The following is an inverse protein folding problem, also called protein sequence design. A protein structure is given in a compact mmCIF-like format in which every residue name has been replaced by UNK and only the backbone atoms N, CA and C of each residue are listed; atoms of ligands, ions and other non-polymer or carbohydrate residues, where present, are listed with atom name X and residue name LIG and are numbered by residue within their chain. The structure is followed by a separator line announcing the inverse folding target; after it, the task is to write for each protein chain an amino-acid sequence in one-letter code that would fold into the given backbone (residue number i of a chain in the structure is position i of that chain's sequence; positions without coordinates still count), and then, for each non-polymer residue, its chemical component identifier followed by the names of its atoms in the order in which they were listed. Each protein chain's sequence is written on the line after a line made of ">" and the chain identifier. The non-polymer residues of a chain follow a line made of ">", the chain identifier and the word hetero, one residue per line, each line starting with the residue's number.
data_IF_630552236146
#
_entry.id   IF_630552236146
#
_cell.length_a   1.000
_cell.length_b   1.000
_cell.length_c   1.000
_cell.angle_alpha   90.00
_cell.angle_beta   90.00
_cell.angle_gamma   90.00
#
_symmetry.space_group_name_H-M   'P 1'
#
loop_
_entity.id
_entity.type
_entity.pdbx_description
1 polymer ?
#
# COMPACT_ATOMS: atom_id res chain seq x y z
N UNK A 1 9.73 0.59 -26.44
CA UNK A 1 9.81 -0.80 -26.18
C UNK A 1 8.50 -1.26 -25.40
N UNK A 2 7.78 -2.39 -25.81
CA UNK A 2 6.42 -3.45 -25.35
C UNK A 2 6.57 -3.35 -23.96
N UNK A 3 6.18 -2.61 -23.03
CA UNK A 3 6.18 -2.93 -21.61
C UNK A 3 5.23 -4.28 -21.13
N UNK A 4 5.54 -4.65 -20.84
CA UNK A 4 5.00 -6.06 -20.46
C UNK A 4 4.43 -5.91 -19.19
N UNK A 5 2.87 -5.85 -19.73
CA UNK A 5 1.77 -5.90 -18.56
C UNK A 5 1.21 -7.26 -18.46
N UNK A 6 1.20 -8.05 -17.00
CA UNK A 6 0.17 -8.88 -16.34
C UNK A 6 -1.28 -8.55 -16.27
N UNK A 7 -1.51 -9.67 -16.91
CA UNK A 7 -3.45 -9.50 -17.06
C UNK A 7 -3.94 -9.57 -15.82
N UNK A 8 -5.03 -9.35 -15.12
CA UNK A 8 -5.72 -9.54 -14.12
C UNK A 8 -5.53 -11.09 -13.86
N UNK A 9 -5.83 -12.04 -14.97
CA UNK A 9 -6.09 -13.25 -14.44
C UNK A 9 -4.25 -14.12 -14.35
N UNK A 10 -3.29 -13.23 -15.34
CA UNK A 10 -1.77 -13.55 -14.19
C UNK A 10 -1.92 -13.35 -12.69
N UNK A 11 -2.23 -11.89 -12.51
CA UNK A 11 -2.25 -11.23 -11.25
C UNK A 11 -3.00 -11.90 -9.84
N UNK A 12 -4.11 -12.70 -10.60
CA UNK A 12 -4.91 -13.53 -9.26
C UNK A 12 -4.53 -14.69 -9.92
N UNK A 13 -3.86 -15.69 -10.66
CA UNK A 13 -3.57 -17.05 -10.46
C UNK A 13 -1.95 -17.09 -9.85
N UNK A 14 -1.37 -15.81 -9.69
CA UNK A 14 0.05 -15.30 -9.08
C UNK A 14 -0.46 -15.33 -7.20
N UNK A 15 -1.11 -14.69 -6.95
CA UNK A 15 -1.64 -14.20 -5.63
C UNK A 15 -2.22 -15.58 -5.00
N UNK A 16 -3.11 -16.14 -5.79
CA UNK A 16 -3.60 -17.71 -5.35
C UNK A 16 -2.26 -18.69 -4.93
N UNK A 17 -1.54 -18.96 -5.95
CA UNK A 17 -0.45 -19.48 -5.84
C UNK A 17 0.43 -19.03 -4.42
N UNK A 18 0.92 -17.89 -4.10
CA UNK A 18 1.67 -17.28 -3.52
C UNK A 18 1.09 -16.94 -2.12
N UNK A 19 -0.25 -16.49 -1.95
CA UNK A 19 -0.95 -16.19 -0.69
C UNK A 19 -1.88 -16.67 -0.61
N UNK A 20 -2.54 -17.98 -0.90
CA UNK A 20 -3.92 -18.82 -0.88
C UNK A 20 -4.99 -17.94 0.36
N UNK A 21 -4.19 -17.78 1.17
CA UNK A 21 -5.61 -17.47 2.51
C UNK A 21 -5.81 -15.20 1.71
N UNK A 22 -4.85 -14.94 1.13
CA UNK A 22 -5.30 -13.73 0.08
C UNK A 22 -6.60 -13.76 -0.55
N UNK A 23 -8.31 -14.00 0.09
CA UNK A 23 -9.24 -14.34 -1.58
C UNK A 23 -9.36 -12.88 -2.04
N UNK A 24 -9.35 -13.04 -3.33
CA UNK A 24 -10.02 -12.59 -4.27
C UNK A 24 -11.86 -12.51 -4.06
N UNK A 25 -11.87 -11.20 -3.52
CA UNK A 25 -13.22 -10.92 -3.47
C UNK A 25 -14.26 -10.21 -4.40
N UNK A 26 -13.24 -9.29 -5.11
CA UNK A 26 -14.25 -8.49 -6.35
C UNK A 26 -12.78 -8.90 -7.62
N UNK A 27 -13.09 -9.55 -8.73
CA UNK A 27 -12.40 -9.24 -10.02
C UNK A 27 -13.46 -9.17 -10.84
N UNK A 28 -12.89 -8.04 -11.77
CA UNK A 28 -13.56 -7.13 -12.99
C UNK A 28 -12.90 -7.75 -13.99
N UNK A 29 -12.95 -8.49 -15.09
CA UNK A 29 -12.43 -8.43 -16.00
C UNK A 29 -12.93 -7.45 -17.06
N UNK A 30 -13.84 -7.42 -17.57
CA UNK A 30 -14.24 -5.76 -18.10
C UNK A 30 -13.56 -4.40 -17.87
N UNK A 31 -13.48 -4.21 -16.67
CA UNK A 31 -12.77 -2.84 -16.11
C UNK A 31 -11.08 -3.17 -16.10
N UNK A 32 -10.89 -4.32 -16.32
CA UNK A 32 -9.47 -5.34 -15.48
C UNK A 32 -9.28 -4.39 -14.45
N UNK A 33 -9.75 -5.04 -13.60
CA UNK A 33 -9.56 -4.60 -12.01
C UNK A 33 -9.80 -6.18 -10.97
N UNK A 34 -9.18 -5.69 -10.11
CA UNK A 34 -8.80 -7.09 -9.05
C UNK A 34 -8.99 -6.56 -7.56
N UNK A 35 -9.56 -6.92 -6.65
CA UNK A 35 -9.31 -6.73 -5.02
C UNK A 35 -9.36 -8.02 -4.48
N UNK A 36 -8.38 -8.13 -3.64
CA UNK A 36 -8.01 -9.02 -3.11
C UNK A 36 -8.21 -8.65 -0.98
N UNK A 37 -8.34 -9.49 -0.11
CA UNK A 37 -8.69 -9.29 1.25
C UNK A 37 -8.10 -10.56 1.77
N UNK A 38 -7.16 -10.21 2.58
CA UNK A 38 -6.54 -11.48 3.50
C UNK A 38 -5.74 -10.79 4.94
N UNK A 39 -5.97 -11.77 5.45
CA UNK A 39 -5.71 -11.49 6.91
C UNK A 39 -4.10 -12.06 7.07
N UNK A 40 -2.99 -11.04 7.51
CA UNK A 40 -1.51 -11.24 8.19
C UNK A 40 -1.42 -11.03 8.91
N UNK A 41 -0.39 -11.89 9.75
CA UNK A 41 0.70 -11.50 11.29
C UNK A 41 1.80 -11.14 10.92
N UNK A 42 2.57 -9.99 11.01
CA UNK A 42 3.34 -9.48 10.82
C UNK A 42 4.15 -9.70 11.83
N UNK A 43 4.39 -9.04 13.30
CA UNK A 43 4.99 -9.86 14.11
C UNK A 43 4.62 -9.88 15.44
N UNK A 44 3.53 -8.67 15.90
CA UNK A 44 2.95 -8.83 17.14
C UNK A 44 1.25 -8.56 16.95
N UNK A 45 0.39 -8.01 16.27
CA UNK A 45 -0.87 -8.25 15.54
C UNK A 45 -1.57 -9.01 14.17
N UNK A 46 -2.63 -8.60 14.43
CA UNK A 46 -2.80 -9.38 13.16
C UNK A 46 -4.15 -8.31 12.36
N UNK A 47 -3.74 -8.33 10.95
CA UNK A 47 -4.61 -7.45 10.08
C UNK A 47 -5.04 -8.00 9.47
N UNK A 48 -6.27 -7.48 8.78
CA UNK A 48 -7.04 -7.68 7.77
C UNK A 48 -6.63 -6.61 7.10
N UNK A 49 -5.61 -6.58 5.43
CA UNK A 49 -5.42 -6.19 4.35
C UNK A 49 -6.50 -6.03 3.04
N UNK A 50 -6.76 -5.22 2.47
CA UNK A 50 -7.12 -4.92 1.42
C UNK A 50 -6.07 -4.69 0.23
N UNK A 51 -5.86 -5.31 -0.88
CA UNK A 51 -5.08 -5.06 -1.94
C UNK A 51 -5.82 -4.63 -3.00
N UNK A 52 -6.34 -3.48 -3.71
CA UNK A 52 -6.51 -3.22 -5.36
C UNK A 52 -5.38 -2.68 -6.07
N UNK A 53 -6.16 -3.20 -7.22
CA UNK A 53 -5.07 -3.16 -8.79
C UNK A 53 -6.06 -3.15 -9.41
N UNK A 54 -5.84 -2.06 -10.42
CA UNK A 54 -5.85 -1.77 -11.68
C UNK A 54 -5.06 -2.07 -13.00
N UNK A 55 -5.36 -2.64 -13.98
CA UNK A 55 -4.34 -3.04 -14.98
C UNK A 55 -3.39 -1.92 -15.22
N UNK A 56 -2.37 -1.68 -15.12
CA UNK A 56 -1.16 -0.86 -15.60
C UNK A 56 -1.12 0.17 -14.60
N UNK A 57 -1.96 0.31 -13.56
CA UNK A 57 -1.77 1.49 -12.78
C UNK A 57 -0.95 0.60 -11.48
N UNK A 58 -0.29 1.51 -10.42
CA UNK A 58 0.19 0.78 -9.03
C UNK A 58 -0.61 0.26 -8.46
N UNK A 59 -0.81 -0.93 -7.94
CA UNK A 59 -1.32 -1.08 -6.69
C UNK A 59 -1.28 -0.54 -5.11
N UNK A 60 -2.66 -0.45 -4.99
CA UNK A 60 -2.80 -0.02 -3.63
C UNK A 60 -2.72 -1.09 -2.18
N UNK A 61 -2.27 -0.18 -1.32
CA UNK A 61 -2.53 -1.21 -0.13
C UNK A 61 -3.51 -0.56 1.34
N UNK A 62 -4.26 -1.20 1.96
CA UNK A 62 -5.23 -0.71 3.27
C UNK A 62 -5.09 -1.73 4.33
N UNK A 63 -4.74 -0.89 5.31
CA UNK A 63 -5.27 -1.77 6.74
C UNK A 63 -7.12 -1.93 6.47
N UNK A 64 -8.17 -2.21 6.82
CA UNK A 64 -9.10 -3.01 6.93
C UNK A 64 -9.32 -2.75 8.63
N UNK A 65 -8.60 -3.76 9.58
CA UNK A 65 -8.45 -4.22 10.69
C UNK A 65 -7.23 -4.48 11.31
N UNK A 66 -6.91 -4.46 12.40
CA UNK A 66 -7.49 -2.91 13.61
C UNK A 66 -7.32 -1.85 12.46
N UNK A 67 -8.10 -0.71 13.22
CA UNK A 67 -7.91 0.94 12.58
C UNK A 67 -6.44 0.84 13.08
N UNK A 68 -6.01 1.63 12.51
CA UNK A 68 -4.36 1.78 12.40
C UNK A 68 -4.52 3.42 13.75
N UNK A 69 -3.68 3.45 14.61
CA UNK A 69 -3.32 3.96 15.64
C UNK A 69 -2.38 5.10 15.04
N UNK A 70 -3.00 6.13 15.41
CA UNK A 70 -2.39 7.54 15.12
C UNK A 70 -1.60 8.01 16.39
N UNK A 71 -0.75 9.03 16.43
CA UNK A 71 0.22 9.15 17.42
C UNK A 71 0.39 10.38 17.41
N UNK A 72 -0.63 11.23 17.60
CA UNK A 72 -0.59 13.28 17.99
C UNK A 72 0.63 13.51 18.00
N UNK A 73 1.05 14.85 17.08
CA UNK A 73 2.48 15.41 17.76
C UNK A 73 3.60 14.40 17.32
N UNK A 74 3.87 13.67 16.61
CA UNK A 74 4.84 12.39 16.16
C UNK A 74 5.42 13.33 15.43
N UNK A 75 7.01 13.36 15.23
CA UNK A 75 7.56 14.54 14.42
C UNK A 75 7.71 14.10 12.78
N UNK A 76 7.91 12.59 13.14
CA UNK A 76 7.14 11.78 11.40
C UNK A 76 5.48 11.98 10.90
N UNK A 77 4.63 12.39 11.62
CA UNK A 77 3.60 12.61 11.09
C UNK A 77 3.01 12.11 11.70
N UNK A 78 1.31 12.14 12.28
CA UNK A 78 0.31 11.30 13.23
C UNK A 78 0.25 9.88 12.50
N UNK A 79 0.14 9.63 11.57
CA UNK A 79 0.04 8.03 10.85
C UNK A 79 1.37 8.73 9.29
N UNK A 80 2.79 7.90 10.14
CA UNK A 80 3.63 8.21 9.04
C UNK A 80 3.49 6.88 7.65
N UNK A 81 3.95 7.67 6.07
CA UNK A 81 4.23 6.80 5.12
C UNK A 81 2.74 5.90 4.76
N UNK A 82 2.15 7.07 4.85
CA UNK A 82 0.84 6.79 3.94
C UNK A 82 0.79 7.55 2.88
N UNK A 83 -0.60 7.63 1.91
CA UNK A 83 -0.60 8.43 0.87
C UNK A 83 -2.21 9.29 1.13
N UNK A 84 -2.91 10.29 1.13
CA UNK A 84 -4.08 10.51 1.07
C UNK A 84 -5.03 10.14 0.61
N UNK A 85 -5.87 9.67 1.20
CA UNK A 85 -6.69 10.49 2.25
C UNK A 85 -6.56 10.20 3.63
N UNK A 86 -6.35 11.33 4.41
CA UNK A 86 -5.93 11.10 5.86
C UNK A 86 -6.96 9.80 6.87
N UNK A 87 -8.16 9.58 5.99
CA UNK A 87 -8.94 9.16 6.94
C UNK A 87 -9.22 7.79 6.71
N UNK A 88 -8.90 7.43 5.42
CA UNK A 88 -8.74 6.13 4.49
C UNK A 88 -7.59 5.74 3.78
N UNK A 89 -6.20 5.87 4.56
CA UNK A 89 -4.78 5.90 3.99
C UNK A 89 -4.63 4.76 2.90
N UNK A 90 -4.19 5.31 1.85
CA UNK A 90 -3.12 3.96 1.41
C UNK A 90 -1.81 4.00 1.61
N UNK A 91 -1.06 2.74 2.00
CA UNK A 91 0.00 2.35 2.51
C UNK A 91 1.06 2.90 1.46
N UNK A 92 2.02 3.17 2.00
CA UNK A 92 3.14 4.25 1.21
C UNK A 92 4.44 3.06 0.94
N UNK A 93 4.22 2.00 -0.05
CA UNK A 93 5.00 0.57 0.09
C UNK A 93 5.98 0.77 -0.78
N UNK A 94 5.91 2.05 -1.85
CA UNK A 94 7.09 1.86 -2.84
C UNK A 94 7.15 3.56 -3.49
N UNK A 95 8.08 4.28 -3.84
CA UNK A 95 7.80 5.57 -4.74
C UNK A 95 7.77 5.40 -6.17
N UNK A 96 6.44 5.49 -6.57
CA UNK A 96 6.20 5.88 -8.01
C UNK A 96 7.01 6.10 -9.30
N UNK A 97 7.66 7.06 -8.88
CA UNK A 97 8.83 7.85 -9.17
C UNK A 97 10.25 6.94 -10.02
N UNK A 98 10.51 6.32 -8.91
CA UNK A 98 12.09 5.48 -8.65
C UNK A 98 11.60 4.31 -9.67
N UNK A 99 10.59 3.83 -10.22
CA UNK A 99 10.22 2.57 -10.96
C UNK A 99 10.05 1.48 -10.35
N UNK A 100 10.22 1.51 -8.50
CA UNK A 100 10.67 0.27 -7.96
C UNK A 100 9.67 -0.67 -8.21
N UNK A 101 8.21 -0.58 -8.77
CA UNK A 101 7.52 -1.25 -9.25
C UNK A 101 6.83 -0.73 -10.65
N UNK A 102 6.59 -2.01 -10.85
CA UNK A 102 6.29 -2.18 -12.85
C UNK A 102 5.36 -3.38 -13.38
N UNK A 103 4.00 -2.96 -14.09
CA UNK A 103 3.10 -3.79 -14.40
C UNK A 103 3.69 -5.37 -14.75
N UNK A 104 4.94 -5.17 -14.98
CA UNK A 104 5.36 -6.51 -15.10
C UNK A 104 5.51 -7.33 -14.28
N UNK A 105 5.62 -7.10 -12.80
CA UNK A 105 6.01 -7.34 -11.69
C UNK A 105 4.33 -8.10 -10.88
N UNK A 106 4.72 -9.31 -10.34
CA UNK A 106 3.25 -9.62 -9.54
C UNK A 106 3.43 -9.06 -8.38
N UNK A 107 2.01 -8.64 -8.36
CA UNK A 107 1.49 -8.09 -7.15
C UNK A 107 1.73 -9.25 -5.49
N UNK A 108 1.70 -10.24 -5.79
CA UNK A 108 1.97 -11.22 -4.79
C UNK A 108 3.05 -11.73 -4.61
N UNK A 109 4.78 -11.32 -5.40
CA UNK A 109 5.54 -11.13 -4.85
C UNK A 109 6.45 -9.59 -4.78
N UNK A 110 5.50 -8.46 -4.69
CA UNK A 110 6.10 -7.12 -4.66
C UNK A 110 5.02 -6.59 -3.25
N UNK A 111 3.65 -5.85 -3.68
CA UNK A 111 2.68 -5.30 -2.58
C UNK A 111 2.62 -6.28 -1.39
N UNK A 112 2.53 -7.40 -1.62
CA UNK A 112 2.16 -8.15 0.03
C UNK A 112 3.37 -8.35 1.04
N UNK A 113 4.48 -8.68 0.64
CA UNK A 113 5.89 -8.85 0.90
C UNK A 113 6.11 -7.46 1.28
N UNK A 114 6.29 -6.34 0.83
CA UNK A 114 6.02 -4.52 1.12
C UNK A 114 4.68 -4.04 2.33
N UNK A 115 3.97 -4.91 1.96
CA UNK A 115 2.71 -4.13 3.21
C UNK A 115 3.31 -4.93 4.46
N UNK A 116 3.80 -6.22 4.79
CA UNK A 116 4.38 -7.19 5.33
C UNK A 116 5.36 -6.09 6.67
N UNK A 117 6.39 -6.05 5.55
CA UNK A 117 7.25 -5.03 5.85
C UNK A 117 7.03 -3.75 6.43
N UNK A 118 6.46 -3.07 5.82
CA UNK A 118 5.59 -1.55 6.33
C UNK A 118 4.98 -1.53 7.94
N UNK A 119 4.13 -3.09 7.90
CA UNK A 119 3.23 -3.46 8.92
C UNK A 119 4.77 -3.38 10.35
N UNK A 120 5.53 -4.36 9.83
CA UNK A 120 6.68 -4.48 11.02
C UNK A 120 6.87 -3.36 11.36
N UNK A 121 7.96 -2.43 10.58
CA UNK A 121 7.92 -0.61 10.60
C UNK A 121 6.86 0.20 11.41
N UNK A 122 5.37 -0.17 11.09
CA UNK A 122 4.58 0.27 11.73
C UNK A 122 4.42 -0.10 13.16
N UNK A 123 4.53 -1.65 13.49
CA UNK A 123 4.29 -2.07 15.20
C UNK A 123 5.68 -1.63 15.59
N UNK A 124 6.75 -1.38 15.57
CA UNK A 124 7.94 -0.49 15.74
C UNK A 124 7.59 0.63 16.04
N UNK A 125 7.35 1.66 15.03
CA UNK A 125 6.99 2.98 15.40
C UNK A 125 5.59 2.95 16.60
N UNK A 126 5.21 2.31 16.42
CA UNK A 126 4.05 2.46 18.28
C UNK A 126 4.75 2.14 19.12
N UNK A 127 5.91 1.43 19.17
CA UNK A 127 6.45 0.96 20.14
C UNK A 127 7.44 2.28 20.85
N UNK A 128 8.28 2.72 19.92
CA UNK A 128 9.42 3.53 19.92
C UNK A 128 9.41 5.11 19.70
N UNK A 129 8.24 5.30 19.01
CA UNK A 129 7.37 6.73 17.91
C UNK A 129 8.56 6.91 17.15
N UNK A 130 9.78 5.99 16.77
CA UNK A 130 10.77 6.72 15.12
C UNK A 130 10.49 5.41 14.20
N UNK A 131 10.05 5.67 13.14
CA UNK A 131 10.12 4.98 12.04
C UNK A 131 11.33 4.38 11.39
N UNK A 132 11.73 3.03 10.81
CA UNK A 132 12.76 2.83 10.84
C UNK A 132 12.36 1.55 9.68
N UNK A 133 11.14 2.15 8.92
CA UNK A 133 11.25 1.55 7.32
C UNK A 133 12.34 2.65 6.28
N UNK A 134 12.74 2.03 4.90
CA UNK A 134 12.95 2.69 4.42
C UNK A 134 11.95 3.25 3.17
N UNK A 135 12.35 4.49 1.91
CA UNK A 135 11.43 4.73 0.93
C UNK A 135 11.64 6.56 1.56
N UNK A 136 11.16 6.98 0.23
CA UNK A 136 11.36 8.82 0.38
C UNK A 136 9.89 8.87 0.77
N UNK A 137 9.83 9.62 2.40
CA UNK A 137 8.68 10.51 2.61
C UNK A 137 7.87 11.09 1.91
N UNK A 138 6.41 10.89 0.90
CA UNK A 138 5.82 12.05 0.60
C UNK A 138 5.45 13.15 1.06
N UNK A 139 6.90 14.42 0.32
CA UNK A 139 6.36 15.81 1.24
C UNK A 139 5.13 16.11 1.18
N UNK A 140 4.79 16.16 1.62
CA UNK A 140 3.38 17.41 1.62
C UNK A 140 3.68 18.26 -0.17
N UNK A 141 2.27 18.19 -0.41
CA UNK A 141 3.04 19.37 -1.79
C UNK A 141 3.41 21.21 -0.91
N UNK A 142 4.04 21.51 -1.36
CA UNK A 142 4.64 22.86 -0.88
C UNK A 142 3.17 23.73 -1.21
N UNK A 143 3.05 24.34 -0.02
CA UNK A 143 1.42 25.51 0.09
C UNK A 143 1.79 26.69 -1.11
N UNK A 144 1.07 26.11 -1.86
CA UNK A 144 0.55 27.32 -3.75
C UNK A 144 0.09 28.24 -3.22
N UNK A 145 0.02 29.45 -3.19
CA UNK A 145 -0.73 30.50 -3.75
C UNK A 145 -2.34 30.35 -3.28
N UNK A 146 -2.37 31.03 -2.13
CA UNK A 146 -3.76 31.75 -1.51
C UNK A 146 -3.08 32.95 -1.77
N UNK A 147 -3.69 33.14 -3.56
CA UNK A 147 -3.14 34.76 -3.75
C UNK A 147 -4.59 35.64 -2.85
N UNK A 148 -3.67 36.30 -2.34
CA UNK A 148 -4.18 38.14 -1.80
C UNK A 148 -4.70 38.40 -2.95
N UNK A 149 -5.72 38.53 -3.29
CA UNK A 149 -6.82 39.62 -4.29
C UNK A 149 -6.79 40.31 -3.25
N UNK A 150 -5.85 42.04 -3.67
CA UNK A 150 -6.46 42.92 -3.54
C UNK A 150 -6.93 43.32 -4.64
#
# INVERSE_FOLDING_TARGET
>A
MNTLILSIDAQVAAMKATWPLFAARRIDRRAQQARWVGSVRPQYASYSLEIRYELGSCPEARVLAPELVRLPGNVEGQLPHVYPPAEDPTLCLFDPREQEWTAAMTIASTTVPWALDWLVCYELWLMTGRWTGGGRHPEPPPPEAMETTR
#
